data_IF_841178528806
#
_entry.id   IF_841178528806
#
_cell.length_a   1.000
_cell.length_b   1.000
_cell.length_c   1.000
_cell.angle_alpha   90.00
_cell.angle_beta   90.00
_cell.angle_gamma   90.00
#
_symmetry.space_group_name_H-M   'P 1'
#
loop_
_entity.id
_entity.type
_entity.pdbx_description
1 polymer ?
#
# COMPACT_ATOMS: atom_id res chain seq x y z
N UNK A 1 -1.37 2.74 -18.40
CA UNK A 1 -0.79 2.37 -17.37
C UNK A 1 -1.74 1.62 -15.99
N UNK A 2 -0.76 0.92 -14.98
CA UNK A 2 -1.99 0.65 -14.02
C UNK A 2 -0.73 0.53 -13.18
N UNK A 3 -1.42 1.22 -12.01
CA UNK A 3 -0.85 1.29 -10.80
C UNK A 3 -1.17 -0.19 -10.30
N UNK A 4 0.37 -0.83 -9.78
CA UNK A 4 0.02 -2.02 -8.38
C UNK A 4 0.60 -1.47 -7.07
N UNK A 5 -0.40 -1.87 -6.16
CA UNK A 5 -0.22 -1.27 -4.76
C UNK A 5 0.36 -3.14 -4.06
N UNK A 6 0.84 -2.43 -2.49
CA UNK A 6 1.40 -3.47 -1.79
C UNK A 6 0.29 -4.56 -1.83
N UNK A 7 -1.09 -4.70 -1.60
CA UNK A 7 -1.96 -5.48 -1.28
C UNK A 7 -1.78 -6.85 -2.61
N UNK A 8 -1.54 -6.33 -3.74
CA UNK A 8 -1.77 -6.87 -4.80
C UNK A 8 -0.01 -7.56 -4.86
N UNK A 9 0.98 -6.86 -4.95
CA UNK A 9 2.37 -7.63 -4.91
C UNK A 9 2.73 -8.82 -3.61
N UNK A 10 1.47 -8.60 -2.29
CA UNK A 10 2.05 -9.33 -1.62
C UNK A 10 1.06 -10.87 -1.90
N UNK A 11 -0.14 -10.73 -2.41
CA UNK A 11 -0.75 -11.97 -2.87
C UNK A 11 0.36 -12.73 -3.94
N UNK A 12 0.46 -11.89 -4.61
CA UNK A 12 0.92 -12.20 -5.97
C UNK A 12 2.80 -13.05 -5.33
N UNK A 13 3.38 -12.40 -4.36
CA UNK A 13 4.73 -13.20 -3.90
C UNK A 13 4.09 -14.41 -2.94
N UNK A 14 3.21 -14.57 -2.26
CA UNK A 14 2.47 -15.17 -1.20
C UNK A 14 1.76 -16.59 -1.82
N UNK A 15 2.31 -17.44 -2.19
CA UNK A 15 1.59 -18.92 -2.66
C UNK A 15 0.36 -18.82 -2.17
N UNK A 16 0.03 -18.98 -0.59
CA UNK A 16 -0.70 -19.65 -0.03
C UNK A 16 -1.90 -18.46 0.46
N UNK A 17 -1.65 -17.37 -0.41
CA UNK A 17 -2.45 -16.48 -0.15
C UNK A 17 -3.49 -16.73 -1.39
N UNK A 18 -5.12 -16.05 -0.40
CA UNK A 18 -6.43 -16.29 -1.38
C UNK A 18 -6.66 -15.84 -3.04
N UNK A 19 -5.53 -14.97 -2.75
CA UNK A 19 -5.35 -13.96 -4.30
C UNK A 19 -4.63 -14.43 -5.10
N UNK A 20 -3.61 -15.06 -4.53
CA UNK A 20 -2.64 -15.79 -5.43
C UNK A 20 -3.00 -15.83 -6.95
N UNK A 21 -3.47 -16.99 -7.29
CA UNK A 21 -3.48 -17.09 -8.86
C UNK A 21 -3.88 -15.92 -9.49
N UNK A 22 -4.98 -14.92 -9.00
CA UNK A 22 -5.53 -14.06 -9.58
C UNK A 22 -4.49 -12.66 -9.54
N UNK A 23 -3.79 -12.15 -8.38
CA UNK A 23 -2.82 -11.06 -8.53
C UNK A 23 -1.83 -11.50 -9.91
N UNK A 24 -1.16 -13.06 -9.43
CA UNK A 24 -0.17 -13.38 -10.50
C UNK A 24 -1.14 -12.97 -12.21
N UNK A 25 -2.37 -13.18 -12.26
CA UNK A 25 -2.89 -13.63 -13.70
C UNK A 25 -2.82 -11.58 -14.30
N UNK A 26 -3.52 -10.85 -13.39
CA UNK A 26 -3.43 -9.59 -13.53
C UNK A 26 -2.16 -8.80 -13.77
N UNK A 27 -1.23 -8.80 -12.84
CA UNK A 27 0.29 -8.61 -12.89
C UNK A 27 0.75 -9.38 -14.42
N UNK A 28 0.88 -10.38 -14.60
CA UNK A 28 1.55 -11.28 -15.90
C UNK A 28 0.41 -11.20 -17.17
N UNK A 29 -0.59 -11.26 -17.21
CA UNK A 29 -1.63 -11.05 -18.46
C UNK A 29 -2.21 -10.03 -18.95
N UNK A 30 -1.62 -8.46 -18.04
CA UNK A 30 -2.11 -7.25 -18.89
C UNK A 30 -0.72 -6.70 -20.04
N UNK A 31 -1.08 -6.50 -20.86
CA UNK A 31 -0.50 -5.85 -22.02
C UNK A 31 0.16 -3.92 -21.12
N UNK A 32 -0.64 -3.81 -20.37
CA UNK A 32 -0.35 -2.34 -20.17
C UNK A 32 1.03 -2.04 -18.79
N UNK A 33 1.57 -0.86 -19.48
CA UNK A 33 2.69 -0.76 -18.38
C UNK A 33 2.09 -0.79 -17.02
N UNK A 34 2.81 -1.53 -15.92
CA UNK A 34 2.47 -1.08 -14.73
C UNK A 34 3.42 -0.28 -14.02
N UNK A 35 3.06 0.35 -12.82
CA UNK A 35 3.66 1.37 -12.19
C UNK A 35 3.29 0.88 -10.90
N UNK A 36 4.58 1.09 -9.99
CA UNK A 36 4.72 1.06 -8.47
C UNK A 36 5.71 1.89 -8.14
N UNK A 37 5.47 2.24 -6.32
CA UNK A 37 6.51 3.48 -5.89
C UNK A 37 7.75 2.60 -5.20
N UNK A 38 8.22 3.41 -4.99
CA UNK A 38 9.62 3.05 -3.82
C UNK A 38 9.05 2.65 -2.71
N UNK A 39 8.07 3.54 -1.88
CA UNK A 39 7.47 3.42 -0.99
C UNK A 39 6.44 2.09 -0.87
N UNK A 40 5.72 1.70 -1.81
CA UNK A 40 5.13 0.15 -2.00
C UNK A 40 6.34 -0.71 -2.14
N UNK A 41 6.84 -0.92 -2.58
CA UNK A 41 8.11 -1.74 -2.50
C UNK A 41 8.72 -1.98 -1.41
N UNK A 42 9.11 -0.88 -0.89
CA UNK A 42 9.75 -0.95 0.74
C UNK A 42 8.57 -1.71 1.82
N UNK A 43 7.43 -1.27 1.51
CA UNK A 43 6.51 -1.92 2.18
C UNK A 43 6.26 -3.38 2.08
N UNK A 44 6.32 -3.82 1.30
CA UNK A 44 5.91 -5.46 0.40
C UNK A 44 7.09 -6.04 1.11
N UNK A 45 8.47 -5.49 1.24
CA UNK A 45 9.36 -6.47 1.65
C UNK A 45 9.52 -6.15 3.14
N UNK A 46 9.09 -4.99 3.48
CA UNK A 46 9.00 -5.39 5.01
C UNK A 46 7.53 -5.88 5.43
N UNK A 47 6.70 -6.32 4.76
CA UNK A 47 5.81 -7.37 5.17
C UNK A 47 6.07 -8.56 4.89
N UNK A 48 6.67 -9.10 4.22
CA UNK A 48 7.36 -10.48 3.36
C UNK A 48 8.72 -10.73 3.97
N UNK A 49 9.20 -9.80 4.34
CA UNK A 49 10.56 -10.30 5.62
C UNK A 49 9.88 -10.50 6.89
N UNK A 50 9.07 -9.84 7.28
CA UNK A 50 8.67 -10.36 8.69
C UNK A 50 7.74 -11.30 8.85
N UNK A 51 7.09 -11.91 7.56
CA UNK A 51 6.10 -12.85 7.61
C UNK A 51 6.54 -14.03 7.30
N UNK A 52 7.02 -14.08 6.17
CA UNK A 52 8.21 -15.11 5.58
C UNK A 52 9.61 -15.38 5.76
N UNK A 53 10.11 -14.29 5.73
CA UNK A 53 11.83 -14.23 6.37
C UNK A 53 12.62 -13.40 5.02
N UNK A 54 14.07 -13.97 5.25
CA UNK A 54 14.55 -12.27 4.45
C UNK A 54 14.36 -13.10 2.61
N UNK A 55 14.66 -14.57 2.40
CA UNK A 55 14.58 -14.92 0.72
C UNK A 55 13.88 -14.82 0.42
N UNK A 56 12.19 -14.90 0.44
CA UNK A 56 11.12 -14.70 -0.20
C UNK A 56 11.20 -13.36 -0.41
N UNK A 57 11.40 -12.02 0.24
CA UNK A 57 11.47 -10.72 0.36
C UNK A 57 12.54 -10.39 -0.81
N UNK A 58 13.93 -11.25 -0.92
CA UNK A 58 14.65 -11.16 -1.81
C UNK A 58 14.23 -11.08 -3.18
N UNK A 59 13.56 -12.43 -3.19
CA UNK A 59 13.13 -12.88 -4.19
C UNK A 59 12.04 -11.71 -4.61
N UNK A 60 11.25 -11.61 -3.99
CA UNK A 60 10.32 -9.94 -4.78
C UNK A 60 10.87 -8.72 -5.13
N UNK A 61 12.10 -8.22 -4.56
CA UNK A 61 13.01 -7.18 -5.31
C UNK A 61 13.61 -7.14 -6.69
N UNK A 62 14.08 -8.60 -6.80
CA UNK A 62 14.56 -9.42 -7.68
C UNK A 62 13.18 -9.21 -8.96
N UNK A 63 12.90 -9.62 -8.69
CA UNK A 63 11.72 -10.05 -9.81
C UNK A 63 10.99 -8.91 -9.84
N UNK A 64 10.78 -7.82 -9.26
CA UNK A 64 10.74 -6.30 -9.73
C UNK A 64 11.52 -5.26 -10.47
N UNK A 65 12.78 -5.47 -9.76
CA UNK A 65 13.68 -4.92 -10.68
C UNK A 65 14.16 -5.58 -11.75
N UNK A 66 13.95 -7.15 -12.28
CA UNK A 66 13.93 -7.53 -13.91
C UNK A 66 12.49 -7.30 -14.45
N UNK A 67 11.59 -6.67 -14.03
CA UNK A 67 10.35 -7.24 -14.76
C UNK A 67 10.50 -5.86 -15.78
N UNK A 68 10.00 -6.46 -17.22
CA UNK A 68 10.49 -5.13 -18.42
C UNK A 68 9.31 -4.64 -18.43
N UNK A 69 8.12 -5.17 -17.61
CA UNK A 69 7.01 -4.41 -17.80
C UNK A 69 6.69 -3.58 -16.68
N UNK A 70 7.66 -3.23 -15.59
CA UNK A 70 7.05 -2.52 -14.18
C UNK A 70 8.13 -1.75 -14.61
N UNK A 71 7.74 -0.02 -13.63
CA UNK A 71 8.07 0.95 -14.38
C UNK A 71 8.26 1.45 -12.24
N UNK A 72 8.98 1.65 -12.31
CA UNK A 72 9.44 1.80 -10.67
C UNK A 72 9.21 3.54 -9.80
N UNK A 73 8.36 3.84 -9.93
CA UNK A 73 8.58 5.76 -9.47
C UNK A 73 9.21 5.68 -8.15
N UNK A 74 10.02 6.66 -7.97
CA UNK A 74 10.61 6.96 -7.08
C UNK A 74 9.65 8.46 -6.61
N UNK A 75 9.03 8.40 -5.38
CA UNK A 75 8.36 9.34 -5.30
C UNK A 75 9.08 10.52 -4.52
N UNK A 76 8.95 11.75 -5.44
CA UNK A 76 9.90 13.11 -5.48
C UNK A 76 9.25 13.73 -3.65
N UNK A 77 9.85 14.61 -3.18
CA UNK A 77 10.28 15.49 -2.14
C UNK A 77 8.58 16.18 -2.40
N UNK A 78 8.10 16.41 -3.56
CA UNK A 78 7.14 17.60 -3.80
C UNK A 78 6.07 16.33 -3.46
N UNK A 79 5.58 15.55 -4.24
CA UNK A 79 4.75 14.35 -3.90
C UNK A 79 4.46 14.39 -2.97
N UNK A 80 5.67 13.91 -2.17
CA UNK A 80 5.56 12.97 -0.51
C UNK A 80 4.78 14.44 0.19
N UNK A 81 5.25 15.85 0.12
CA UNK A 81 4.23 16.94 0.27
C UNK A 81 3.24 17.26 0.03
N UNK A 82 2.71 16.72 -1.32
CA UNK A 82 1.41 16.46 -1.75
C UNK A 82 0.59 15.40 -0.59
N UNK A 83 1.30 14.05 -0.42
CA UNK A 83 0.70 13.25 0.35
C UNK A 83 0.47 13.41 1.94
N UNK A 84 1.95 14.40 2.74
CA UNK A 84 1.20 15.10 3.51
C UNK A 84 0.63 16.02 3.79
N UNK A 85 -0.05 16.98 3.03
CA UNK A 85 -1.69 17.88 2.81
C UNK A 85 -2.99 17.08 2.55
N UNK A 86 -2.68 16.22 1.86
CA UNK A 86 -3.71 15.52 1.62
C UNK A 86 -4.18 14.49 2.65
N UNK A 87 -3.34 13.53 3.50
CA UNK A 87 -3.53 12.98 4.78
C UNK A 87 -3.88 13.66 6.15
N UNK A 88 -3.59 15.29 6.31
CA UNK A 88 -4.08 16.45 7.09
C UNK A 88 -5.65 16.39 7.20
N UNK A 89 -5.64 16.89 5.95
CA UNK A 89 -7.22 17.50 5.18
C UNK A 89 -8.23 16.23 5.25
N UNK A 90 -7.95 14.91 5.76
CA UNK A 90 -8.71 14.12 5.71
C UNK A 90 -8.57 12.91 7.26
N UNK A 91 -9.96 12.79 7.89
CA UNK A 91 -9.79 12.09 9.17
C UNK A 91 -11.09 11.09 9.02
N UNK A 92 -11.57 11.37 8.07
CA UNK A 92 -12.92 9.87 7.46
C UNK A 92 -12.51 8.51 7.47
N UNK A 93 -11.51 8.41 7.20
CA UNK A 93 -10.77 6.80 6.82
C UNK A 93 -9.35 6.97 7.48
N UNK A 94 -9.10 5.72 8.31
CA UNK A 94 -7.74 5.29 8.16
C UNK A 94 -7.08 5.14 6.62
N UNK A 95 -6.03 6.39 6.55
CA UNK A 95 -5.09 5.70 5.07
C UNK A 95 -3.79 6.22 5.65
N UNK A 96 -2.91 5.25 4.87
CA UNK A 96 -1.75 4.97 5.23
C UNK A 96 -0.84 6.14 4.96
N UNK A 97 0.18 6.31 4.35
CA UNK A 97 1.54 7.34 4.12
C UNK A 97 2.02 6.47 2.59
N UNK A 98 1.65 5.20 2.70
CA UNK A 98 1.98 4.30 1.59
C UNK A 98 0.84 4.70 0.50
N UNK A 99 -0.65 4.56 0.94
CA UNK A 99 -1.76 4.76 0.27
C UNK A 99 -1.92 6.26 -0.35
N UNK A 100 -1.03 7.32 0.47
CA UNK A 100 -1.39 9.07 0.37
C UNK A 100 -0.48 8.91 -1.31
N UNK A 101 0.92 8.94 -0.75
CA UNK A 101 2.16 8.81 -1.61
C UNK A 101 1.64 7.89 -3.44
N UNK A 102 1.37 6.91 -3.19
CA UNK A 102 0.51 6.25 -4.36
C UNK A 102 -0.76 7.44 -4.74
N UNK A 103 -1.38 7.71 -4.55
CA UNK A 103 -2.55 8.79 -4.60
C UNK A 103 -1.79 9.91 -5.92
N UNK A 104 -0.82 10.44 -5.08
CA UNK A 104 -0.60 11.50 -5.77
C UNK A 104 0.51 11.25 -6.35
N UNK A 105 0.93 9.81 -6.52
CA UNK A 105 1.62 9.50 -7.91
C UNK A 105 0.44 9.27 -8.81
N UNK A 106 -0.33 8.16 -8.67
CA UNK A 106 -1.26 8.41 -9.65
C UNK A 106 -1.91 9.72 -10.19
N UNK A 107 -2.23 10.61 -9.23
CA UNK A 107 -2.50 11.84 -10.27
C UNK A 107 -1.67 12.88 -10.80
N UNK A 108 -0.41 12.52 -10.20
CA UNK A 108 0.71 13.21 -11.32
C UNK A 108 0.86 12.39 -12.59
N UNK A 109 1.09 11.48 -13.12
CA UNK A 109 0.96 10.62 -14.01
C UNK A 109 -0.45 9.95 -14.91
N UNK A 110 -1.13 10.76 -14.26
CA UNK A 110 -2.52 10.51 -14.51
C UNK A 110 -3.03 9.19 -15.07
N UNK A 111 -2.71 8.39 -13.78
CA UNK A 111 -3.09 6.45 -13.92
C UNK A 111 -4.44 6.76 -13.18
N UNK A 112 -5.20 5.60 -13.14
CA UNK A 112 -6.62 5.94 -13.31
C UNK A 112 -7.30 4.75 -12.59
N UNK A 113 -6.22 3.39 -12.64
CA UNK A 113 -6.09 1.88 -12.48
C UNK A 113 -5.80 1.68 -11.89
N UNK A 114 -5.95 0.39 -10.61
CA UNK A 114 -5.08 0.03 -9.69
C UNK A 114 -4.72 -0.97 -9.44
N UNK A 115 -4.27 -2.03 -9.38
CA UNK A 115 -4.33 -3.61 -8.92
C UNK A 115 -4.41 -3.39 -7.64
N UNK A 116 -5.44 -3.45 -6.46
CA UNK A 116 -5.26 -3.77 -5.11
C UNK A 116 -6.35 -4.84 -4.72
N UNK A 117 -6.19 -5.01 -3.56
CA UNK A 117 -7.40 -5.94 -3.01
C UNK A 117 -7.24 -5.77 -1.63
N UNK A 118 -8.56 -5.82 -1.23
CA UNK A 118 -9.10 -4.93 0.30
C UNK A 118 -8.33 -6.20 1.27
N UNK A 119 -7.41 -5.79 1.85
CA UNK A 119 -6.64 -6.37 3.17
C UNK A 119 -7.75 -5.77 4.21
N UNK A 120 -8.75 -6.39 4.29
CA UNK A 120 -9.85 -6.99 5.27
C UNK A 120 -9.32 -7.58 6.71
N UNK A 121 -7.83 -7.54 6.88
CA UNK A 121 -7.54 -8.76 7.96
C UNK A 121 -8.44 -8.74 8.92
N UNK A 122 -9.46 -9.40 8.92
CA UNK A 122 -10.58 -9.29 9.89
C UNK A 122 -11.48 -9.59 9.47
N UNK A 123 -12.72 -10.48 8.94
CA UNK A 123 -14.04 -10.25 8.52
C UNK A 123 -14.25 -11.81 7.75
N UNK A 124 -14.28 -13.00 7.51
CA UNK A 124 -14.68 -13.99 7.05
C UNK A 124 -16.53 -13.81 6.71
N UNK A 125 -16.67 -12.99 5.72
CA UNK A 125 -17.64 -12.70 5.21
C UNK A 125 -18.02 -13.82 3.90
N UNK A 126 -17.77 -14.61 3.60
CA UNK A 126 -18.54 -15.35 2.65
C UNK A 126 -18.92 -14.58 1.56
N UNK A 127 -17.96 -14.11 0.54
CA UNK A 127 -18.60 -13.08 -0.97
C UNK A 127 -17.57 -13.43 -1.83
N UNK A 128 -18.29 -14.54 -2.80
CA UNK A 128 -17.63 -14.59 -4.45
C UNK A 128 -16.98 -13.07 -5.02
N UNK A 129 -15.52 -13.16 -4.76
CA UNK A 129 -15.20 -11.54 -5.24
C UNK A 129 -13.70 -12.39 -5.48
N UNK A 130 -13.47 -12.04 -7.11
CA UNK A 130 -12.57 -11.90 -7.71
C UNK A 130 -11.79 -10.76 -7.87
N UNK A 131 -9.92 -10.38 -7.58
CA UNK A 131 -9.62 -9.54 -7.65
C UNK A 131 -10.05 -8.70 -8.94
N UNK A 132 -10.09 -7.29 -8.57
CA UNK A 132 -10.72 -6.15 -8.83
C UNK A 132 -9.55 -5.50 -9.33
N UNK A 133 -9.77 -5.11 -10.87
CA UNK A 133 -8.88 -3.92 -11.30
C UNK A 133 -9.97 -2.61 -10.73
N UNK A 134 -9.39 -1.58 -9.67
CA UNK A 134 -10.23 -1.14 -8.46
C UNK A 134 -9.90 0.68 -10.25
N UNK A 135 -11.00 0.98 -10.62
CA UNK A 135 -11.38 2.49 -10.70
C UNK A 135 -10.93 3.09 -9.74
N UNK A 136 -9.63 3.66 -9.58
CA UNK A 136 -9.35 4.55 -8.21
C UNK A 136 -9.79 6.30 -8.86
N UNK A 137 -10.63 6.51 -8.12
CA UNK A 137 -10.77 7.90 -8.66
C UNK A 137 -9.46 8.98 -8.14
N UNK A 138 -8.97 9.13 -8.56
CA UNK A 138 -7.24 9.89 -8.36
C UNK A 138 -7.73 10.91 -6.94
N UNK A 139 -9.01 11.64 -7.84
CA UNK A 139 -9.46 12.86 -6.40
C UNK A 139 -9.01 11.83 -4.63
N UNK A 140 -9.17 10.85 -4.87
CA UNK A 140 -9.51 10.25 -3.30
C UNK A 140 -10.96 10.19 -3.12
N UNK A 141 -11.89 10.76 -3.57
CA UNK A 141 -13.06 10.50 -3.21
C UNK A 141 -13.77 8.84 -3.99
N UNK A 142 -13.72 8.08 -2.61
CA UNK A 142 -15.21 7.43 -2.85
C UNK A 142 -16.03 7.20 -4.11
N UNK A 143 -15.79 6.74 -4.85
CA UNK A 143 -17.35 6.71 -5.49
C UNK A 143 -18.56 6.32 -5.09
N UNK A 144 -19.41 7.75 -4.60
CA UNK A 144 -20.17 7.83 -3.63
C UNK A 144 -21.44 6.80 -3.01
N UNK A 145 -21.74 6.40 -2.27
CA UNK A 145 -23.09 6.10 -1.70
C UNK A 145 -23.83 7.00 -1.51
N UNK A 146 -24.81 6.76 -1.95
CA UNK A 146 -25.52 8.48 -1.57
C UNK A 146 -26.49 8.15 -0.34
N UNK A 147 -26.71 9.47 0.38
CA UNK A 147 -27.29 9.46 1.48
C UNK A 147 -26.96 8.74 3.06
N UNK A 148 -26.96 9.51 4.19
CA UNK A 148 -27.82 10.61 4.36
C UNK A 148 -27.32 11.30 5.52
N UNK A 149 -27.94 12.69 6.05
CA UNK A 149 -27.68 13.54 6.84
C UNK A 149 -27.58 12.77 8.05
N UNK A 150 -26.14 13.65 8.95
CA UNK A 150 -26.53 14.58 10.11
C UNK A 150 -25.32 14.62 10.69
N UNK A 151 -25.35 16.19 11.12
CA UNK A 151 -24.68 16.54 11.86
C UNK A 151 -24.71 16.57 13.36
N UNK A 152 -24.43 16.14 14.40
CA UNK A 152 -23.77 17.52 15.51
C UNK A 152 -22.17 17.07 15.87
N UNK A 153 -21.58 18.50 16.22
CA UNK A 153 -20.67 18.57 16.23
C UNK A 153 -20.18 17.87 18.10
N UNK A 154 -19.09 17.45 18.66
CA UNK A 154 -18.79 18.07 19.61
C UNK A 154 -17.32 17.44 20.13
N UNK A 155 -16.03 18.05 20.90
CA UNK A 155 -14.94 18.02 20.88
C UNK A 155 -15.15 16.72 22.22
N UNK A 156 -14.45 15.98 22.18
CA UNK A 156 -13.42 15.10 23.53
C UNK A 156 -12.51 14.98 22.84
N UNK A 157 -11.46 15.31 23.59
CA UNK A 157 -10.19 14.47 24.12
C UNK A 157 -9.85 13.90 24.89
N UNK A 158 -9.74 12.25 24.21
CA UNK A 158 -10.11 11.41 24.68
C UNK A 158 -8.22 10.70 24.73
N UNK A 159 -7.59 10.46 25.86
CA UNK A 159 -6.75 10.03 26.28
C UNK A 159 -6.59 8.40 25.61
N UNK A 160 -5.59 8.02 24.44
CA UNK A 160 -5.12 6.59 24.26
C UNK A 160 -5.43 5.99 25.55
N UNK A 161 -5.87 4.87 26.06
CA UNK A 161 -5.80 3.90 26.65
C UNK A 161 -4.18 2.97 26.17
N UNK A 162 -3.43 3.02 26.68
CA UNK A 162 -1.97 2.04 26.57
C UNK A 162 -2.22 0.40 26.00
N UNK A 163 -2.15 0.76 24.62
CA UNK A 163 -2.02 -1.06 24.38
C UNK A 163 -0.72 -1.75 24.33
N UNK A 164 -0.67 -2.50 25.22
CA UNK A 164 0.75 -2.92 25.30
C UNK A 164 0.55 -4.43 24.66
N UNK A 165 1.22 -3.45 23.22
CA UNK A 165 1.81 -4.75 22.36
C UNK A 165 2.94 -4.03 21.60
N UNK A 166 4.32 -3.91 22.07
CA UNK A 166 5.67 -3.82 22.00
C UNK A 166 5.94 -3.41 20.56
N UNK A 167 5.48 -2.07 19.73
CA UNK A 167 6.20 -1.44 18.95
C UNK A 167 7.38 -0.46 19.45
N UNK A 168 8.11 -1.37 19.72
CA UNK A 168 9.65 -0.69 20.33
C UNK A 168 10.68 -1.05 18.32
N UNK A 169 11.04 0.45 18.25
CA UNK A 169 11.95 0.94 17.69
C UNK A 169 13.33 1.38 18.55
N UNK A 170 13.82 0.08 18.24
CA UNK A 170 14.89 -0.06 19.30
C UNK A 170 15.94 -0.86 18.61
N UNK A 171 17.27 -0.38 17.97
CA UNK A 171 18.32 -0.80 17.76
C UNK A 171 18.65 -0.55 16.25
N UNK A 172 19.36 0.69 16.10
CA UNK A 172 20.62 0.66 14.89
C UNK A 172 21.39 1.48 15.44
N UNK A 173 22.05 1.94 16.07
CA UNK A 173 23.96 2.30 16.44
C UNK A 173 24.42 1.11 16.50
N UNK A 174 25.44 1.47 14.71
CA UNK A 174 26.87 1.09 14.64
C UNK A 174 27.85 1.33 15.86
N UNK A 175 28.58 1.19 16.84
CA UNK A 175 29.60 1.27 17.74
C UNK A 175 30.75 1.08 16.72
N UNK A 176 30.89 2.21 16.50
CA UNK A 176 32.58 2.47 15.60
C UNK A 176 34.16 2.29 17.04
N UNK A 177 34.43 0.71 17.19
CA UNK A 177 35.60 0.68 17.51
C UNK A 177 36.55 0.14 16.95
N UNK A 178 37.39 0.96 16.48
CA UNK A 178 38.61 1.11 15.56
C UNK A 178 39.72 0.54 16.90
N UNK A 179 40.37 -0.70 16.39
CA UNK A 179 41.59 -1.21 17.35
C UNK A 179 43.05 -0.44 16.60
N UNK A 180 43.43 0.19 18.06
CA UNK A 180 45.17 0.94 18.13
C UNK A 180 45.61 -0.28 17.75
#
# INVERSE_FOLDING_TARGET
MIFVDTSCWIAASTRKDAHHHEALRLVRGTDALLVTTNHVRGETWTFLSRRHGHSPALAFLDSTSRALRLRIEFVSRELEDEAWRWLRDRDEREYSFVDATSFAVMRSLRIREALAFDSDCGQQHRATGGGTLARVDPTGQAAGRREAHERPRQRNVTEYPRCDRDWSYSRMCPTTSRPE
#
